data_IF_594230820966
#
_entry.id   IF_594230820966
#
_cell.length_a   1.000
_cell.length_b   1.000
_cell.length_c   1.000
_cell.angle_alpha   90.00
_cell.angle_beta   90.00
_cell.angle_gamma   90.00
#
_symmetry.space_group_name_H-M   'P 1'
#
loop_
_entity.id
_entity.type
_entity.pdbx_description
1 polymer ?
#
# COMPACT_ATOMS: atom_id res chain seq x y z
N UNK A 1 -6.23 15.13 -15.13
CA UNK A 1 -6.86 14.88 -14.00
C UNK A 1 -6.23 13.76 -13.41
N UNK A 2 -7.11 12.66 -14.81
CA UNK A 2 -6.96 10.97 -14.59
C UNK A 2 -5.19 10.99 -14.15
N UNK A 3 -4.14 11.18 -14.48
CA UNK A 3 -2.75 10.93 -14.88
C UNK A 3 -2.20 10.73 -13.33
N UNK A 4 -2.52 11.65 -12.60
CA UNK A 4 -2.24 11.63 -10.82
C UNK A 4 -3.20 10.51 -10.16
N UNK A 5 -4.21 10.16 -10.54
CA UNK A 5 -5.03 9.09 -9.93
C UNK A 5 -4.16 7.65 -10.20
N UNK A 6 -4.12 7.86 -11.76
CA UNK A 6 -3.34 6.15 -12.58
C UNK A 6 -1.72 6.09 -12.04
N UNK A 7 -1.50 7.45 -11.58
CA UNK A 7 0.29 7.26 -10.99
C UNK A 7 -0.05 6.54 -9.35
N UNK A 8 -1.18 7.08 -8.64
CA UNK A 8 -1.13 6.38 -7.24
C UNK A 8 -1.48 5.36 -7.16
N UNK A 9 -2.20 4.87 -7.57
CA UNK A 9 -2.93 3.05 -8.20
C UNK A 9 -1.87 2.94 -8.74
N UNK A 10 -0.88 2.90 -9.74
CA UNK A 10 0.01 2.02 -9.96
C UNK A 10 0.99 1.91 -8.60
N UNK A 11 1.27 3.16 -7.74
CA UNK A 11 2.36 2.87 -6.54
C UNK A 11 1.48 2.03 -5.61
N UNK A 12 0.31 1.62 -5.29
CA UNK A 12 -0.79 1.18 -4.31
C UNK A 12 -0.67 -0.33 -5.09
N UNK A 13 -0.94 -0.42 -5.81
CA UNK A 13 -0.49 -2.02 -6.81
C UNK A 13 1.33 -3.00 -6.71
N UNK A 14 1.96 -1.43 -6.91
CA UNK A 14 3.32 -2.04 -6.75
C UNK A 14 3.67 -2.20 -5.02
N UNK A 15 2.86 -1.42 -4.16
CA UNK A 15 3.07 -2.04 -2.73
C UNK A 15 2.26 -3.18 -1.99
N UNK A 16 0.99 -3.32 -2.52
CA UNK A 16 -0.08 -4.67 -2.50
C UNK A 16 1.15 -6.06 -2.77
N UNK A 17 2.08 -5.67 -3.83
CA UNK A 17 2.22 -6.98 -4.65
C UNK A 17 3.86 -7.39 -3.60
N UNK A 18 4.56 -6.34 -3.70
CA UNK A 18 5.25 -6.08 -2.04
C UNK A 18 4.99 -6.90 -1.07
N UNK A 19 4.35 -6.36 -0.38
CA UNK A 19 3.25 -6.62 0.48
C UNK A 19 2.99 -8.29 0.43
N UNK A 20 2.29 -8.70 -0.23
CA UNK A 20 1.73 -9.85 -0.70
C UNK A 20 3.47 -10.74 -0.81
N UNK A 21 4.18 -10.79 -1.33
CA UNK A 21 5.64 -11.30 -1.20
C UNK A 21 6.32 -11.34 0.03
N UNK A 22 6.44 -10.24 0.44
CA UNK A 22 7.04 -10.41 2.00
C UNK A 22 6.08 -11.17 3.17
N UNK A 23 4.72 -11.11 3.03
CA UNK A 23 3.99 -12.00 4.18
C UNK A 23 3.94 -13.47 3.85
N UNK A 24 4.74 -13.65 2.69
CA UNK A 24 4.74 -14.85 2.08
C UNK A 24 5.94 -15.66 2.94
N UNK A 25 6.54 -15.11 3.74
CA UNK A 25 8.40 -14.95 4.25
C UNK A 25 8.65 -15.15 5.28
N UNK A 26 7.28 -14.55 5.96
CA UNK A 26 7.74 -13.12 7.41
C UNK A 26 5.83 -13.07 8.08
N UNK A 27 5.78 -13.00 9.29
CA UNK A 27 4.84 -13.05 10.02
C UNK A 27 3.98 -11.55 10.01
N UNK A 28 2.91 -11.66 9.97
CA UNK A 28 1.89 -10.02 9.82
C UNK A 28 2.07 -9.06 10.55
N UNK A 29 3.00 -9.96 11.89
CA UNK A 29 3.46 -9.16 13.21
C UNK A 29 4.62 -8.50 12.82
N UNK A 30 5.68 -8.76 11.29
CA UNK A 30 7.19 -8.56 11.35
C UNK A 30 6.83 -6.77 11.23
N UNK A 31 7.42 -6.24 11.55
CA UNK A 31 7.60 -4.66 11.69
C UNK A 31 8.08 -3.89 10.53
N UNK A 32 8.57 -4.92 9.65
CA UNK A 32 8.50 -4.72 8.06
C UNK A 32 7.16 -4.87 7.49
N UNK A 33 6.48 -5.91 7.45
CA UNK A 33 5.31 -6.24 6.95
C UNK A 33 3.80 -4.98 7.60
N UNK A 34 4.29 -4.71 8.74
CA UNK A 34 3.36 -4.19 9.21
C UNK A 34 3.86 -2.41 8.90
N UNK A 35 5.06 -1.91 8.98
CA UNK A 35 5.25 -0.71 8.28
C UNK A 35 4.88 -0.58 6.64
N UNK A 36 4.81 -1.62 5.87
CA UNK A 36 4.51 -1.62 4.28
C UNK A 36 3.28 -1.98 4.70
N UNK A 37 2.21 -2.46 5.11
CA UNK A 37 0.27 -2.64 5.59
C UNK A 37 0.34 -1.14 5.36
N UNK A 38 1.23 -0.11 6.81
CA UNK A 38 0.56 1.16 7.54
C UNK A 38 0.73 2.19 5.94
N UNK A 39 1.69 1.70 5.32
CA UNK A 39 1.96 2.64 4.21
C UNK A 39 1.46 2.72 2.65
N UNK A 40 0.75 1.29 2.10
CA UNK A 40 -0.28 1.06 2.03
C UNK A 40 -1.70 1.81 2.03
N UNK A 41 -1.77 1.89 3.45
CA UNK A 41 -3.38 2.07 3.98
C UNK A 41 -3.40 3.35 3.81
N UNK A 42 -2.01 4.02 3.99
CA UNK A 42 -1.98 5.81 3.89
C UNK A 42 -2.46 6.24 2.32
N UNK A 43 -1.99 5.47 1.58
CA UNK A 43 -2.13 5.38 0.02
C UNK A 43 -3.62 5.20 -0.60
N UNK A 44 -3.91 4.11 -0.24
CA UNK A 44 -5.48 4.27 0.01
C UNK A 44 -6.35 5.23 0.54
N UNK A 45 -6.00 5.70 1.45
CA UNK A 45 -6.82 6.46 2.22
C UNK A 45 -6.81 7.90 1.15
N UNK A 46 -5.64 8.18 0.57
CA UNK A 46 -5.45 9.09 -0.59
C UNK A 46 -6.15 9.04 -1.68
N UNK A 47 -6.20 7.78 -2.17
CA UNK A 47 -6.97 7.13 -3.33
C UNK A 47 -8.02 7.48 -3.07
N UNK A 48 -8.28 6.98 -1.81
CA UNK A 48 -10.32 7.12 -1.48
C UNK A 48 -10.98 8.51 -1.15
N UNK A 49 -9.59 9.19 -1.28
CA UNK A 49 -10.40 10.90 -0.74
C UNK A 49 -11.07 10.86 0.82
N UNK A 50 -10.89 9.64 1.43
CA UNK A 50 -10.88 9.60 3.06
C UNK A 50 -9.91 10.45 3.66
N UNK A 51 -10.40 11.73 3.91
CA UNK A 51 -9.59 12.20 4.88
C UNK A 51 -10.04 11.34 6.54
N UNK A 52 -9.19 11.03 7.06
CA UNK A 52 -9.70 11.06 8.80
C UNK A 52 -9.25 12.08 9.66
#
# INVERSE_FOLDING_TARGET
MEYRRNKLLYVIEKLRQQLNELAKNKYLTDPEVVRLSQRLDRLLNKYSGKQG
#
